data_IF_248942062008
#
_entry.id   IF_248942062008
#
_cell.length_a   1.000
_cell.length_b   1.000
_cell.length_c   1.000
_cell.angle_alpha   90.00
_cell.angle_beta   90.00
_cell.angle_gamma   90.00
#
_symmetry.space_group_name_H-M   'P 1'
#
loop_
_entity.id
_entity.type
_entity.pdbx_description
1 polymer ?
#
# COMPACT_ATOMS: atom_id res chain seq x y z
N UNK A 1 11.07 3.72 -38.18
CA UNK A 1 10.70 2.40 -36.91
C UNK A 1 11.71 2.16 -35.84
N UNK A 2 12.97 1.53 -36.29
CA UNK A 2 13.79 1.30 -35.63
C UNK A 2 14.66 2.56 -34.85
N UNK A 3 14.45 4.18 -34.90
CA UNK A 3 14.16 5.09 -34.31
C UNK A 3 13.35 5.20 -33.38
N UNK A 4 11.53 4.93 -33.54
CA UNK A 4 10.92 4.55 -32.85
C UNK A 4 11.07 3.85 -30.92
N UNK A 5 11.80 2.83 -32.02
CA UNK A 5 11.69 1.43 -31.33
C UNK A 5 12.98 1.79 -30.40
N UNK A 6 14.17 2.81 -30.75
CA UNK A 6 15.27 2.73 -30.15
C UNK A 6 15.47 3.84 -28.84
N UNK A 7 14.24 4.85 -29.32
CA UNK A 7 13.39 6.09 -28.20
C UNK A 7 12.67 5.34 -27.86
N UNK A 8 11.65 4.30 -27.74
CA UNK A 8 10.74 3.76 -26.80
C UNK A 8 11.72 3.05 -25.29
N UNK A 9 12.54 2.04 -26.03
CA UNK A 9 13.76 1.72 -25.12
C UNK A 9 14.40 2.50 -24.50
N UNK A 10 14.89 3.42 -24.87
CA UNK A 10 15.41 4.39 -23.88
C UNK A 10 14.24 5.66 -23.19
N UNK A 11 13.16 5.55 -23.04
CA UNK A 11 12.25 6.36 -22.63
C UNK A 11 12.32 4.94 -21.22
N UNK A 12 11.52 4.27 -21.74
CA UNK A 12 11.22 2.91 -20.80
C UNK A 12 12.46 2.86 -19.86
N UNK A 13 14.02 2.69 -20.31
CA UNK A 13 15.05 2.51 -19.09
C UNK A 13 15.56 3.37 -18.24
N UNK A 14 15.01 5.31 -19.00
CA UNK A 14 14.90 6.33 -17.89
C UNK A 14 13.76 6.17 -17.10
N UNK A 15 12.28 5.73 -17.10
CA UNK A 15 11.41 5.74 -17.03
C UNK A 15 11.72 4.78 -15.50
N UNK A 16 12.44 3.79 -15.64
CA UNK A 16 12.60 2.44 -14.73
C UNK A 16 13.76 3.11 -13.79
N UNK A 17 14.91 3.90 -14.40
CA UNK A 17 16.25 4.67 -13.77
C UNK A 17 15.81 5.21 -12.76
N UNK A 18 14.68 6.24 -13.20
CA UNK A 18 13.84 7.16 -12.02
C UNK A 18 13.24 5.88 -10.66
N UNK A 19 12.77 5.32 -11.15
CA UNK A 19 12.31 3.97 -10.07
C UNK A 19 13.05 3.78 -8.86
N UNK A 20 14.14 3.58 -9.68
CA UNK A 20 15.51 2.72 -8.94
C UNK A 20 16.30 3.72 -8.11
N UNK A 21 16.60 4.82 -8.43
CA UNK A 21 17.17 6.24 -7.95
C UNK A 21 16.20 6.59 -6.76
N UNK A 22 14.86 6.25 -6.59
CA UNK A 22 14.04 6.15 -5.27
C UNK A 22 14.72 5.63 -4.95
N UNK A 23 14.62 4.02 -4.74
CA UNK A 23 14.80 3.20 -3.47
C UNK A 23 16.79 3.16 -3.23
N UNK A 24 17.44 3.66 -3.05
CA UNK A 24 18.59 4.36 -2.77
C UNK A 24 19.84 2.43 -3.50
N UNK A 25 19.67 2.26 -4.87
CA UNK A 25 20.71 1.19 -4.66
C UNK A 25 21.19 1.76 -5.95
N UNK A 26 22.31 2.16 -5.40
CA UNK A 26 23.18 2.97 -6.79
C UNK A 26 23.91 1.93 -7.83
N UNK A 27 24.37 0.90 -7.12
CA UNK A 27 24.83 -0.36 -7.77
C UNK A 27 24.52 -0.87 -9.17
N UNK A 28 23.31 -1.11 -8.18
CA UNK A 28 22.18 -2.12 -9.65
C UNK A 28 21.91 -0.54 -10.73
N UNK A 29 21.95 0.68 -10.37
CA UNK A 29 21.40 1.60 -11.15
C UNK A 29 22.64 1.99 -12.29
N UNK A 30 23.71 1.77 -11.68
CA UNK A 30 25.40 1.68 -12.61
C UNK A 30 25.56 1.00 -13.87
N UNK A 31 25.30 -0.89 -13.21
CA UNK A 31 24.98 -1.73 -14.15
C UNK A 31 23.44 -1.97 -14.85
N UNK A 32 22.31 -1.14 -14.45
CA UNK A 32 21.36 -1.15 -15.54
C UNK A 32 21.63 -0.32 -16.86
N UNK A 33 22.04 1.33 -16.37
CA UNK A 33 22.36 1.94 -17.13
C UNK A 33 23.79 1.91 -18.13
N UNK A 34 24.71 1.14 -17.63
CA UNK A 34 25.60 0.85 -18.41
C UNK A 34 25.05 -0.03 -19.57
N UNK A 35 24.43 -1.07 -18.91
CA UNK A 35 23.91 -1.81 -20.07
C UNK A 35 23.05 -1.19 -21.10
N UNK A 36 22.26 -0.59 -20.69
CA UNK A 36 21.28 0.10 -21.36
C UNK A 36 21.97 0.73 -22.57
N UNK A 37 23.23 1.39 -22.15
CA UNK A 37 24.41 2.73 -22.83
C UNK A 37 25.14 1.34 -24.23
N UNK A 38 25.41 0.07 -23.86
CA UNK A 38 26.03 -0.88 -24.41
C UNK A 38 25.00 -1.33 -25.33
N UNK A 39 23.14 -1.89 -25.37
CA UNK A 39 22.71 -2.28 -26.09
C UNK A 39 21.84 -0.87 -27.10
N UNK A 40 22.15 0.58 -26.60
CA UNK A 40 22.14 1.43 -27.72
C UNK A 40 23.26 2.27 -28.74
N UNK A 41 24.15 2.12 -28.19
CA UNK A 41 25.75 2.04 -28.96
C UNK A 41 26.25 0.84 -29.64
N UNK A 42 25.80 -0.48 -29.41
CA UNK A 42 26.28 -1.54 -30.18
C UNK A 42 25.35 -1.46 -31.54
N UNK A 43 24.15 -1.39 -31.73
CA UNK A 43 23.96 -0.94 -32.65
C UNK A 43 23.97 0.18 -33.48
N UNK A 44 24.01 1.58 -33.33
CA UNK A 44 24.82 2.68 -33.46
C UNK A 44 26.01 2.34 -34.46
N UNK A 45 27.07 1.47 -33.62
CA UNK A 45 28.75 1.24 -34.30
C UNK A 45 28.14 -0.07 -35.21
N UNK A 46 27.34 -0.74 -35.29
CA UNK A 46 26.90 -1.70 -36.48
C UNK A 46 26.37 -1.15 -37.65
N UNK A 47 25.47 -0.17 -37.51
CA UNK A 47 24.85 0.67 -38.48
C UNK A 47 26.04 1.61 -39.56
N UNK A 48 26.49 2.22 -38.35
CA UNK A 48 27.71 3.31 -38.82
C UNK A 48 29.05 1.99 -39.82
N UNK A 49 29.83 0.75 -39.33
CA UNK A 49 30.20 0.26 -39.76
C UNK A 49 29.81 -0.25 -41.02
N UNK A 50 28.34 -1.03 -41.20
CA UNK A 50 27.08 -1.04 -42.56
C UNK A 50 27.58 0.14 -43.10
N UNK A 51 26.89 1.34 -42.99
CA UNK A 51 27.32 2.50 -43.62
C UNK A 51 28.80 2.73 -44.80
N UNK A 52 29.39 2.81 -43.66
CA UNK A 52 30.82 3.13 -43.71
C UNK A 52 31.52 2.10 -45.10
N UNK A 53 31.44 0.77 -44.66
CA UNK A 53 31.67 -0.46 -45.68
C UNK A 53 30.75 -0.42 -46.98
N UNK A 54 29.74 0.24 -47.10
CA UNK A 54 28.38 0.29 -48.70
C UNK A 54 29.09 1.66 -49.07
N UNK A 55 28.90 3.25 -48.60
CA UNK A 55 29.10 4.10 -49.19
C UNK A 55 30.94 4.49 -49.56
N UNK A 56 31.81 3.53 -48.92
CA UNK A 56 32.98 4.13 -48.68
C UNK A 56 33.91 3.54 -50.05
N UNK A 57 33.25 2.08 -50.05
CA UNK A 57 33.75 0.60 -50.32
C UNK A 57 32.65 0.12 -51.94
N UNK A 58 31.84 1.44 -52.49
CA UNK A 58 31.17 1.36 -53.74
C UNK A 58 30.54 0.22 -54.22
N UNK A 59 29.92 -0.68 -53.94
CA UNK A 59 28.98 -2.11 -53.82
C UNK A 59 28.05 -1.77 -54.21
N UNK A 60 27.16 -2.30 -55.35
CA UNK A 60 25.80 -2.12 -55.88
C UNK A 60 24.98 -3.24 -55.15
N UNK A 61 23.03 -3.00 -54.96
CA UNK A 61 22.46 -3.53 -54.68
C UNK A 61 21.82 -4.71 -55.04
N UNK A 62 22.18 -6.05 -55.44
CA UNK A 62 22.57 -6.91 -56.30
C UNK A 62 21.45 -7.99 -55.53
N UNK A 63 20.93 -8.18 -54.29
CA UNK A 63 19.88 -8.95 -53.61
C UNK A 63 19.91 -8.20 -52.29
N UNK A 64 18.60 -7.49 -51.58
CA UNK A 64 18.66 -7.63 -50.28
C UNK A 64 18.86 -8.15 -48.88
N UNK A 65 20.54 -7.53 -48.58
CA UNK A 65 21.50 -8.08 -48.17
C UNK A 65 21.08 -8.68 -46.40
N UNK A 66 21.26 -10.15 -46.48
CA UNK A 66 20.95 -10.98 -45.01
C UNK A 66 21.12 -9.65 -43.72
N UNK A 67 22.26 -8.81 -44.23
CA UNK A 67 22.72 -7.60 -43.14
C UNK A 67 21.82 -7.15 -42.43
N UNK A 68 20.17 -6.52 -43.40
CA UNK A 68 18.86 -5.95 -43.10
C UNK A 68 17.99 -7.18 -41.72
N UNK A 69 17.97 -8.23 -42.82
CA UNK A 69 17.44 -9.02 -41.76
C UNK A 69 18.58 -9.41 -40.41
N UNK A 70 19.42 -9.34 -40.43
CA UNK A 70 20.55 -9.37 -39.16
C UNK A 70 19.98 -8.11 -38.33
N UNK A 71 19.83 -6.73 -38.67
CA UNK A 71 19.83 -5.71 -38.11
C UNK A 71 18.38 -6.01 -37.67
N UNK A 72 17.20 -6.46 -37.87
CA UNK A 72 16.16 -6.80 -37.28
C UNK A 72 16.29 -7.62 -36.34
N UNK A 73 16.96 -8.84 -36.59
CA UNK A 73 17.07 -10.28 -35.84
C UNK A 73 18.09 -9.39 -34.55
N UNK A 74 18.77 -9.17 -34.46
CA UNK A 74 19.71 -8.23 -33.49
C UNK A 74 18.86 -7.66 -32.84
N UNK A 75 18.43 -6.79 -32.95
CA UNK A 75 17.12 -5.94 -32.58
C UNK A 75 15.98 -6.25 -31.65
N UNK A 76 15.77 -7.48 -32.23
CA UNK A 76 14.44 -8.28 -31.38
C UNK A 76 15.15 -9.25 -30.12
N UNK A 77 16.78 -9.64 -30.57
CA UNK A 77 17.26 -10.46 -29.24
C UNK A 77 17.37 -9.61 -28.36
N UNK A 78 18.19 -8.16 -28.86
CA UNK A 78 18.28 -6.69 -27.86
C UNK A 78 17.28 -6.69 -26.90
N UNK A 79 15.81 -6.63 -27.62
CA UNK A 79 14.80 -6.34 -27.10
C UNK A 79 14.55 -7.45 -26.06
N UNK A 80 14.38 -8.46 -26.56
CA UNK A 80 13.98 -10.01 -25.89
C UNK A 80 15.35 -10.30 -24.24
N UNK A 81 16.18 -9.45 -25.16
CA UNK A 81 17.03 -9.67 -23.43
C UNK A 81 17.45 -8.38 -22.37
N UNK A 82 16.90 -7.51 -23.16
CA UNK A 82 16.46 -6.13 -22.43
C UNK A 82 15.31 -6.84 -21.53
N UNK A 83 14.08 -7.11 -21.46
CA UNK A 83 12.79 -7.72 -20.83
C UNK A 83 13.06 -8.63 -20.26
N UNK A 84 13.92 -9.88 -20.38
CA UNK A 84 14.97 -11.29 -19.73
C UNK A 84 15.17 -9.88 -18.56
N UNK A 85 15.68 -9.21 -18.75
CA UNK A 85 16.67 -9.04 -17.55
C UNK A 85 16.21 -8.15 -16.58
N UNK A 86 14.82 -7.03 -17.02
CA UNK A 86 14.19 -6.09 -16.12
C UNK A 86 13.52 -7.53 -15.48
N UNK A 87 12.96 -8.70 -16.43
CA UNK A 87 11.72 -9.54 -15.32
C UNK A 87 13.03 -10.40 -14.27
N UNK A 88 14.23 -10.44 -14.59
CA UNK A 88 15.18 -10.96 -13.80
C UNK A 88 15.11 -9.88 -12.23
N UNK A 89 15.59 -8.80 -13.21
CA UNK A 89 15.92 -7.88 -11.93
C UNK A 89 15.24 -7.31 -10.72
N UNK A 90 13.79 -7.42 -11.32
CA UNK A 90 12.65 -7.56 -10.40
C UNK A 90 12.29 -8.81 -9.71
N UNK A 91 12.76 -9.82 -9.89
CA UNK A 91 12.74 -10.80 -9.36
C UNK A 91 13.52 -11.00 -8.23
N UNK A 92 15.07 -10.97 -8.48
CA UNK A 92 15.79 -10.94 -8.04
C UNK A 92 16.20 -10.19 -6.92
N UNK A 93 15.83 -8.97 -7.31
CA UNK A 93 15.35 -7.74 -6.09
C UNK A 93 14.31 -7.88 -5.18
N UNK A 94 13.03 -8.39 -5.68
CA UNK A 94 11.97 -8.65 -5.11
C UNK A 94 12.14 -9.95 -3.93
N UNK A 95 12.63 -11.01 -4.19
CA UNK A 95 13.34 -12.32 -3.52
C UNK A 95 13.92 -11.90 -2.40
N UNK A 96 15.39 -11.48 -2.69
CA UNK A 96 16.05 -10.42 -1.41
C UNK A 96 15.67 -9.83 -0.81
N UNK A 97 14.70 -8.57 -0.91
CA UNK A 97 14.33 -7.81 -0.18
C UNK A 97 13.23 -8.93 0.82
N UNK A 98 12.43 -9.61 0.09
CA UNK A 98 11.01 -10.46 0.96
C UNK A 98 12.03 -11.01 2.11
N UNK A 99 13.37 -12.13 1.46
CA UNK A 99 13.96 -12.88 2.41
C UNK A 99 14.72 -12.25 3.28
N UNK A 100 15.21 -10.76 3.35
CA UNK A 100 16.00 -9.85 4.39
C UNK A 100 14.82 -9.38 5.44
N UNK A 101 13.59 -8.92 4.75
CA UNK A 101 12.18 -8.25 5.73
C UNK A 101 11.92 -9.94 6.53
N UNK A 102 11.65 -10.40 6.49
CA UNK A 102 11.42 -11.73 6.57
C UNK A 102 12.33 -12.09 8.36
N UNK A 103 13.52 -12.25 8.00
CA UNK A 103 14.94 -12.58 9.08
C UNK A 103 14.36 -11.66 9.64
N UNK A 104 14.70 -10.29 9.60
CA UNK A 104 14.35 -8.91 10.44
C UNK A 104 13.35 -9.14 11.33
N UNK A 105 12.13 -9.37 10.78
CA UNK A 105 10.68 -9.62 11.58
C UNK A 105 11.06 -10.83 12.30
N UNK A 106 11.47 -11.65 11.81
CA UNK A 106 11.56 -13.15 13.31
C UNK A 106 12.93 -12.54 14.01
N UNK A 107 13.71 -12.11 13.78
CA UNK A 107 14.86 -11.15 14.92
C UNK A 107 14.54 -10.61 15.71
N UNK A 108 13.41 -9.49 15.53
CA UNK A 108 12.21 -8.72 16.36
C UNK A 108 11.74 -9.65 16.94
N UNK A 109 10.91 -10.24 16.64
CA UNK A 109 10.39 -10.92 17.33
C UNK A 109 11.04 -12.47 18.62
N UNK A 110 12.03 -12.69 18.09
CA UNK A 110 13.13 -13.31 18.75
C UNK A 110 12.76 -12.69 20.47
N UNK A 111 13.42 -11.25 19.89
CA UNK A 111 13.85 -10.14 20.95
C UNK A 111 13.17 -10.14 21.72
N UNK A 112 11.47 -9.92 21.11
CA UNK A 112 10.43 -9.82 22.07
C UNK A 112 9.83 -10.91 22.92
N UNK A 113 10.22 -11.84 22.59
CA UNK A 113 10.33 -13.29 23.08
C UNK A 113 11.16 -13.37 24.40
N UNK A 114 12.55 -13.09 24.15
CA UNK A 114 13.54 -12.96 24.88
C UNK A 114 13.30 -11.81 26.05
N UNK A 115 12.37 -10.69 26.24
CA UNK A 115 12.10 -9.78 27.21
C UNK A 115 12.05 -8.36 26.61
N UNK A 116 12.79 -8.11 25.70
CA UNK A 116 12.86 -6.96 24.61
C UNK A 116 11.57 -6.15 24.37
N UNK A 117 11.07 -5.86 25.76
CA UNK A 117 9.41 -5.62 25.35
C UNK A 117 9.48 -3.45 24.77
N UNK A 118 10.59 -2.99 24.75
CA UNK A 118 11.02 -1.94 23.69
C UNK A 118 10.66 -2.10 22.56
N UNK A 119 10.67 -3.50 22.04
CA UNK A 119 10.26 -3.76 20.55
C UNK A 119 8.80 -3.81 20.34
N UNK A 120 8.73 -4.85 21.30
CA UNK A 120 6.87 -4.97 20.81
C UNK A 120 6.44 -4.25 19.84
N UNK A 121 5.84 -2.98 19.90
CA UNK A 121 5.07 -2.35 18.85
C UNK A 121 5.93 -2.24 17.38
N UNK A 122 7.18 -2.70 17.84
CA UNK A 122 7.84 -2.78 16.15
C UNK A 122 7.46 -4.11 15.66
N UNK A 123 7.14 -5.22 16.31
CA UNK A 123 6.37 -6.67 15.97
C UNK A 123 5.01 -6.14 15.27
N UNK A 124 4.28 -4.95 16.47
CA UNK A 124 3.01 -4.67 15.80
C UNK A 124 2.64 -3.78 14.52
N UNK A 125 3.92 -3.12 14.31
CA UNK A 125 3.87 -2.26 13.13
C UNK A 125 4.38 -3.05 12.02
N UNK A 126 5.21 -4.13 11.97
CA UNK A 126 5.82 -4.94 11.06
C UNK A 126 5.47 -6.05 10.59
N UNK A 127 4.75 -7.04 11.53
CA UNK A 127 4.90 -8.66 11.29
C UNK A 127 3.13 -8.77 11.39
N UNK A 128 3.26 -9.37 10.30
CA UNK A 128 1.36 -9.55 9.72
C UNK A 128 0.96 -10.73 10.25
N UNK A 129 1.76 -11.41 11.29
CA UNK A 129 1.45 -12.62 11.99
C UNK A 129 1.15 -12.41 13.78
N UNK A 130 1.11 -10.93 13.56
CA UNK A 130 1.24 -10.41 15.33
C UNK A 130 -0.41 -10.82 15.92
N UNK A 131 -0.06 -10.99 16.96
CA UNK A 131 -0.94 -11.66 17.82
C UNK A 131 -1.66 -10.83 18.69
N UNK A 132 -2.67 -11.33 19.46
CA UNK A 132 -3.26 -10.43 20.52
C UNK A 132 -2.56 -9.80 21.83
N UNK A 133 -1.45 -11.08 22.16
CA UNK A 133 -0.57 -10.66 23.00
C UNK A 133 1.17 -9.39 22.51
N UNK A 134 0.90 -10.18 21.35
CA UNK A 134 2.19 -8.75 20.93
C UNK A 134 1.37 -7.25 20.97
N UNK A 135 -0.02 -7.44 21.09
CA UNK A 135 -0.70 -5.72 21.23
C UNK A 135 -0.87 -5.73 22.48
N UNK A 136 -1.15 -6.55 23.08
CA UNK A 136 -0.72 -6.49 24.56
C UNK A 136 0.34 -5.97 25.22
N UNK A 137 1.23 -6.47 24.61
CA UNK A 137 2.80 -5.96 24.89
C UNK A 137 2.91 -4.54 24.47
N UNK A 138 2.97 -4.33 23.10
CA UNK A 138 3.14 -2.63 23.07
C UNK A 138 2.02 -2.00 23.42
N UNK A 139 0.61 -2.28 23.91
CA UNK A 139 -0.53 -1.37 24.36
C UNK A 139 0.40 -0.83 26.17
N UNK A 140 1.09 -2.29 26.62
CA UNK A 140 1.44 -1.80 27.90
C UNK A 140 2.64 -1.06 27.88
N UNK A 141 3.60 -1.37 26.70
CA UNK A 141 4.89 -0.24 26.60
C UNK A 141 4.66 0.87 26.26
N UNK A 142 3.44 1.77 25.71
CA UNK A 142 3.00 2.97 25.20
C UNK A 142 2.17 3.15 26.64
N UNK A 143 1.24 2.38 27.10
CA UNK A 143 0.85 3.35 28.82
C UNK A 143 2.15 3.02 29.89
N UNK A 144 2.90 2.42 29.77
CA UNK A 144 4.16 2.77 30.82
C UNK A 144 5.20 3.74 30.37
N UNK A 145 4.65 4.74 28.93
CA UNK A 145 5.85 5.81 28.53
C UNK A 145 5.09 6.92 29.51
N UNK A 146 5.61 8.09 30.31
CA UNK A 146 4.81 9.24 30.70
C UNK A 146 5.49 10.39 30.15
N UNK A 147 5.78 10.50 29.10
CA UNK A 147 6.52 11.69 28.42
C UNK A 147 5.75 11.64 27.26
N UNK A 148 4.84 12.50 26.73
CA UNK A 148 3.95 12.91 25.91
C UNK A 148 4.60 12.44 24.63
N UNK A 149 5.31 13.18 24.01
CA UNK A 149 6.69 13.17 23.04
C UNK A 149 7.04 11.54 23.12
N UNK A 150 7.50 10.95 23.60
CA UNK A 150 7.77 9.62 23.29
C UNK A 150 6.59 8.51 23.47
N UNK A 151 5.45 8.68 23.93
CA UNK A 151 4.36 7.82 23.63
C UNK A 151 3.95 7.83 21.78
N UNK A 152 4.07 9.39 21.63
CA UNK A 152 3.53 10.11 19.81
C UNK A 152 4.41 9.18 19.38
N UNK A 153 5.82 8.97 19.28
CA UNK A 153 7.04 8.35 18.90
C UNK A 153 6.64 6.78 18.49
N UNK A 154 5.86 6.13 19.61
CA UNK A 154 5.58 4.91 19.42
C UNK A 154 4.08 4.88 18.52
N UNK A 155 3.45 5.81 18.09
CA UNK A 155 2.62 5.50 17.65
C UNK A 155 2.35 5.99 16.48
N UNK A 156 3.81 6.56 15.72
CA UNK A 156 4.38 7.16 14.32
C UNK A 156 4.99 5.96 13.88
N UNK A 157 5.52 4.51 14.79
CA UNK A 157 5.63 3.36 13.97
C UNK A 157 4.36 3.03 13.17
N UNK A 158 2.85 3.20 13.34
CA UNK A 158 1.99 2.86 12.82
C UNK A 158 1.30 3.95 11.72
N UNK A 159 2.24 4.92 11.28
CA UNK A 159 2.35 5.69 10.54
C UNK A 159 2.93 5.55 9.21
N UNK A 160 2.08 5.38 7.57
CA UNK A 160 3.03 4.93 6.13
C UNK A 160 3.97 6.42 6.26
N UNK A 161 4.45 5.74 4.67
CA UNK A 161 5.44 7.44 4.33
C UNK A 161 4.63 8.58 4.25
N UNK A 162 3.33 8.13 3.54
CA UNK A 162 2.44 9.80 3.58
C UNK A 162 1.77 10.17 4.76
N UNK A 163 2.20 9.45 5.95
CA UNK A 163 1.28 9.77 7.96
C UNK A 163 0.09 9.22 7.39
N UNK A 164 -0.24 7.83 6.50
CA UNK A 164 -1.55 7.26 6.60
C UNK A 164 -1.66 6.04 7.71
N UNK A 165 -2.26 6.22 8.60
CA UNK A 165 -2.94 4.85 9.63
C UNK A 165 -2.59 3.58 8.88
N UNK A 166 -1.64 3.15 8.73
CA UNK A 166 -1.21 1.81 8.94
C UNK A 166 -2.61 0.69 9.42
N UNK A 167 -3.50 0.92 9.00
CA UNK A 167 -4.83 0.14 8.67
C UNK A 167 -4.66 -1.29 8.15
N UNK A 168 -5.88 -2.05 8.26
CA UNK A 168 -5.61 -3.26 7.09
C UNK A 168 -5.80 -3.13 5.81
N UNK A 169 -4.95 -3.76 5.26
CA UNK A 169 -4.24 -4.12 3.82
C UNK A 169 -5.00 -5.59 3.55
N UNK A 170 -5.82 -5.50 2.31
CA UNK A 170 -6.25 -6.32 1.92
C UNK A 170 -5.44 -7.63 1.19
N UNK A 171 -4.03 -7.16 0.95
CA UNK A 171 -3.29 -8.10 0.71
C UNK A 171 -2.79 -9.33 1.63
N UNK A 172 -3.19 -8.80 3.03
CA UNK A 172 -2.56 -9.52 4.23
C UNK A 172 -4.17 -10.48 4.85
N UNK A 173 -5.00 -10.50 4.12
CA UNK A 173 -6.41 -11.55 4.68
C UNK A 173 -6.34 -12.45 3.99
N UNK A 174 -5.05 -12.64 3.44
CA UNK A 174 -4.72 -14.30 2.04
C UNK A 174 -5.13 -14.11 0.94
N UNK A 175 -5.29 -12.69 0.47
CA UNK A 175 -6.13 -12.44 -0.72
C UNK A 175 -5.24 -12.09 -2.01
N UNK A 176 -4.22 -12.90 -2.26
CA UNK A 176 -3.54 -13.08 -3.72
C UNK A 176 -2.38 -13.53 -3.69
N UNK A 177 -2.04 -14.17 -4.79
CA UNK A 177 -0.60 -14.98 -4.58
C UNK A 177 0.30 -14.42 -5.72
N UNK A 178 -0.03 -12.90 -6.06
CA UNK A 178 0.59 -11.93 -7.43
C UNK A 178 0.94 -10.48 -7.33
N UNK A 179 0.88 -10.26 -6.36
CA UNK A 179 0.81 -8.27 -5.43
C UNK A 179 1.92 -8.54 -4.77
N UNK A 180 2.95 -9.14 -4.74
CA UNK A 180 4.22 -8.41 -4.30
C UNK A 180 4.72 -7.20 -4.88
N UNK A 181 4.36 -6.01 -4.56
CA UNK A 181 4.66 -4.53 -4.82
C UNK A 181 3.81 -3.41 -4.18
N UNK A 182 3.46 -3.74 -2.88
CA UNK A 182 3.77 -2.07 -1.92
C UNK A 182 3.83 -2.52 -0.91
N UNK A 183 4.49 -2.42 0.00
CA UNK A 183 4.81 -2.55 2.08
C UNK A 183 3.29 -1.90 2.03
N UNK A 184 2.60 -2.55 3.23
CA UNK A 184 1.21 -2.30 3.35
C UNK A 184 1.15 -3.35 5.13
N UNK A 185 1.73 -3.17 5.97
CA UNK A 185 1.63 -4.20 7.20
C UNK A 185 0.76 -3.33 7.74
N UNK A 186 0.09 -4.60 8.27
CA UNK A 186 -1.69 -4.48 9.29
C UNK A 186 -0.92 -5.06 10.28
N UNK A 187 -1.24 -4.39 11.30
CA UNK A 187 -1.73 -5.21 12.83
C UNK A 187 -1.96 -3.65 13.69
N UNK A 188 -3.62 -3.20 13.53
CA UNK A 188 -3.98 -2.82 14.84
C UNK A 188 -5.47 -3.90 14.34
N UNK A 189 -5.27 -5.37 14.71
CA UNK A 189 -6.86 -5.97 14.71
C UNK A 189 -6.71 -6.20 16.00
N UNK A 190 -6.19 -6.21 16.96
CA UNK A 190 -6.45 -6.33 18.51
C UNK A 190 -6.52 -4.70 19.38
N UNK A 191 -7.71 -4.88 20.04
CA UNK A 191 -7.90 -3.31 20.91
C UNK A 191 -7.71 -1.83 19.78
N UNK A 192 -8.66 -2.42 18.69
CA UNK A 192 -8.77 -0.49 17.72
C UNK A 192 -9.50 0.72 18.70
N UNK A 193 -10.38 -0.10 19.19
CA UNK A 193 -11.01 1.19 20.29
C UNK A 193 -10.16 1.89 21.17
N UNK A 194 -9.27 1.21 22.18
CA UNK A 194 -8.03 1.49 22.59
C UNK A 194 -7.11 2.69 21.43
N UNK A 195 -6.56 1.94 20.53
CA UNK A 195 -5.58 2.40 20.09
C UNK A 195 -6.27 3.81 19.15
N UNK A 196 -7.02 3.38 18.30
CA UNK A 196 -7.85 5.10 17.47
C UNK A 196 -7.86 6.17 18.57
N UNK A 197 -8.49 5.96 20.22
CA UNK A 197 -8.63 6.62 20.96
C UNK A 197 -7.36 7.33 21.24
N UNK A 198 -6.50 6.59 21.78
CA UNK A 198 -5.34 6.49 22.41
C UNK A 198 -4.31 7.33 21.41
N UNK A 199 -4.45 6.72 19.87
CA UNK A 199 -3.40 7.56 18.67
C UNK A 199 -3.44 9.23 19.31
N UNK A 200 -5.44 9.39 18.86
CA UNK A 200 -5.85 11.42 18.85
C UNK A 200 -5.20 11.73 20.35
N UNK A 201 -5.98 11.15 20.82
CA UNK A 201 -5.26 11.79 22.33
C UNK A 201 -3.63 11.97 22.78
N UNK A 202 -2.95 11.15 22.37
CA UNK A 202 -1.64 11.31 22.12
C UNK A 202 -1.22 12.65 21.44
N UNK A 203 -2.23 12.50 20.38
CA UNK A 203 -1.64 13.78 19.21
C UNK A 203 -2.11 15.06 19.60
N UNK A 204 -3.25 14.89 20.38
CA UNK A 204 -3.61 16.27 21.28
C UNK A 204 -2.81 16.57 22.21
N UNK A 205 -2.39 15.56 22.88
CA UNK A 205 -1.59 16.23 23.70
C UNK A 205 -0.24 17.04 23.94
N UNK A 206 -0.33 17.17 22.27
CA UNK A 206 1.18 17.64 21.78
C UNK A 206 1.25 19.38 22.02
N UNK A 207 1.75 19.58 22.81
CA UNK A 207 2.49 20.93 22.46
C UNK A 207 1.81 21.98 21.17
N UNK A 208 2.35 21.15 20.08
CA UNK A 208 2.57 21.87 18.62
C UNK A 208 1.86 21.05 18.12
N UNK A 209 0.30 20.89 18.51
CA UNK A 209 -0.44 19.77 18.01
C UNK A 209 -1.26 21.36 16.43
N UNK A 210 -1.87 20.55 15.16
CA UNK A 210 -2.71 21.88 14.82
C UNK A 210 -1.94 22.88 14.42
N UNK A 211 -0.49 23.16 14.82
CA UNK A 211 0.29 24.67 14.41
C UNK A 211 1.25 24.43 13.19
N UNK A 212 1.96 23.33 12.31
CA UNK A 212 2.51 23.03 11.22
C UNK A 212 1.43 22.85 10.12
N UNK A 213 2.10 23.08 9.18
CA UNK A 213 1.14 22.39 7.78
C UNK A 213 1.33 21.46 7.65
N UNK A 214 2.42 20.87 7.50
CA UNK A 214 2.64 19.44 7.89
C UNK A 214 1.89 18.52 8.93
N UNK A 215 1.67 18.99 10.13
CA UNK A 215 0.43 18.12 10.95
C UNK A 215 -0.80 18.51 10.73
N UNK A 216 -1.10 18.83 9.87
CA UNK A 216 -2.73 19.38 9.01
C UNK A 216 -2.53 18.29 8.36
N UNK A 217 -1.42 18.35 7.30
CA UNK A 217 -1.40 16.91 6.63
C UNK A 217 -1.61 15.92 6.62
N UNK A 218 -0.74 15.20 7.61
CA UNK A 218 -1.18 14.68 8.49
C UNK A 218 -1.95 14.34 9.25
N UNK A 219 -2.81 15.02 9.73
CA UNK A 219 -4.46 14.81 10.60
C UNK A 219 -4.96 14.46 9.37
N UNK A 220 -4.79 15.13 7.86
CA UNK A 220 -6.10 15.02 6.92
C UNK A 220 -5.14 13.37 6.35
N UNK A 221 -4.23 13.24 6.80
CA UNK A 221 -4.10 11.59 6.13
C UNK A 221 -4.65 10.93 6.87
N UNK A 222 -4.69 10.63 8.08
CA UNK A 222 -4.96 9.84 9.14
C UNK A 222 -6.95 10.16 9.21
N UNK A 223 -7.12 11.06 9.25
CA UNK A 223 -8.85 11.60 9.13
C UNK A 223 -9.24 10.76 7.64
N UNK A 224 -8.55 10.46 6.50
CA UNK A 224 -8.96 9.68 5.66
C UNK A 224 -9.06 8.11 6.20
N UNK A 225 -8.38 7.97 6.71
CA UNK A 225 -8.15 6.00 7.07
C UNK A 225 -9.27 5.96 8.25
N UNK A 226 -9.44 7.09 8.95
CA UNK A 226 -10.54 6.59 9.88
C UNK A 226 -11.48 6.09 10.09
N UNK A 227 -12.03 5.39 8.89
CA UNK A 227 -13.23 4.96 8.85
C UNK A 227 -13.32 2.81 8.46
N UNK A 228 -14.15 2.76 9.06
CA UNK A 228 -14.89 1.27 8.61
C UNK A 228 -14.19 0.62 7.27
N UNK A 229 -14.25 1.29 6.19
CA UNK A 229 -13.52 0.86 4.75
C UNK A 229 -12.18 0.66 4.48
N UNK A 230 -11.33 0.90 5.65
CA UNK A 230 -10.43 0.79 6.02
C UNK A 230 -10.18 -0.11 7.15
N UNK A 231 -10.94 -0.62 7.63
CA UNK A 231 -10.96 -1.77 8.31
C UNK A 231 -10.98 -1.48 10.02
N UNK A 232 -11.85 -0.37 10.40
CA UNK A 232 -11.81 -0.44 11.65
C UNK A 232 -13.51 -0.14 12.55
N UNK A 233 -13.51 -1.14 13.60
CA UNK A 233 -14.22 -1.80 14.22
C UNK A 233 -15.66 -0.40 14.06
N UNK A 234 -17.31 -0.66 14.34
CA UNK A 234 -18.09 0.26 14.50
C UNK A 234 -17.94 0.98 16.29
N UNK A 235 -17.67 -0.10 17.35
CA UNK A 235 -17.29 0.22 18.65
C UNK A 235 -15.47 1.63 18.45
N UNK A 236 -14.98 1.18 17.82
CA UNK A 236 -13.53 2.28 17.55
C UNK A 236 -13.95 3.17 17.60
N UNK A 237 -14.75 3.49 15.99
CA UNK A 237 -15.08 4.95 15.89
C UNK A 237 -16.12 5.50 16.49
N UNK A 238 -16.92 4.38 17.25
CA UNK A 238 -18.38 5.21 18.12
C UNK A 238 -17.03 5.93 19.48
N UNK A 239 -16.61 5.13 19.79
CA UNK A 239 -15.43 5.58 20.93
C UNK A 239 -14.61 7.18 20.38
N UNK A 240 -14.25 7.01 19.20
CA UNK A 240 -13.81 8.65 18.55
C UNK A 240 -14.53 9.31 18.64
N UNK A 241 -15.67 9.30 18.12
CA UNK A 241 -16.58 10.25 17.79
C UNK A 241 -17.32 10.89 18.88
N UNK A 242 -17.69 10.23 19.97
CA UNK A 242 -18.31 10.32 21.71
C UNK A 242 -17.38 10.72 21.97
N UNK A 243 -15.85 10.73 22.34
CA UNK A 243 -15.15 11.15 23.12
C UNK A 243 -14.13 12.05 22.24
N UNK A 244 -13.50 12.03 21.21
CA UNK A 244 -12.08 12.84 20.66
C UNK A 244 -12.58 13.71 19.52
N UNK A 245 -13.27 13.24 18.73
CA UNK A 245 -13.68 14.04 17.58
C UNK A 245 -14.65 15.60 18.00
N UNK A 246 -15.11 15.42 19.00
CA UNK A 246 -15.57 17.25 19.34
C UNK A 246 -14.05 17.81 20.23
N UNK A 247 -12.89 16.93 20.84
CA UNK A 247 -12.01 17.80 21.08
C UNK A 247 -11.20 18.43 20.09
N UNK A 248 -10.70 17.87 18.99
CA UNK A 248 -10.22 18.16 17.74
C UNK A 248 -11.26 18.76 17.27
N UNK A 249 -11.83 19.22 17.18
CA UNK A 249 -12.71 20.30 16.45
C UNK A 249 -12.83 21.18 17.25
N UNK A 250 -12.70 21.36 18.06
CA UNK A 250 -12.90 22.57 19.12
C UNK A 250 -11.23 22.97 19.04
N UNK A 251 -10.20 22.19 18.89
CA UNK A 251 -8.61 22.82 19.29
C UNK A 251 -8.74 23.51 17.48
N UNK A 252 -9.38 22.52 16.58
CA UNK A 252 -9.12 23.50 15.27
C UNK A 252 -9.45 24.42 15.03
N UNK A 253 -10.92 25.23 15.93
CA UNK A 253 -11.29 26.02 15.83
C UNK A 253 -10.62 26.88 16.79
N UNK A 254 -10.24 26.32 17.84
CA UNK A 254 -9.40 27.21 18.88
C UNK A 254 -7.90 28.31 17.85
N UNK A 255 -7.99 29.37 17.05
CA UNK A 255 -7.12 30.10 16.89
C UNK A 255 -5.80 30.59 17.10
N UNK A 256 -4.89 30.31 16.63
CA UNK A 256 -3.51 31.25 17.01
C UNK A 256 -3.14 31.99 15.27
N UNK A 257 -3.99 33.44 15.75
CA UNK A 257 -4.34 34.37 14.60
C UNK A 257 -3.66 34.24 13.19
N UNK A 258 -3.69 34.96 12.46
CA UNK A 258 -3.39 35.06 10.70
C UNK A 258 -2.84 34.04 10.53
N UNK A 259 -3.25 32.95 9.84
CA UNK A 259 -2.59 31.66 9.49
C UNK A 259 -2.40 32.33 7.49
N UNK A 260 -1.23 31.32 7.09
CA UNK A 260 -1.53 31.73 5.76
C UNK A 260 -2.53 30.80 4.78
N UNK A 261 -3.15 31.06 3.73
CA UNK A 261 -4.29 30.42 2.87
C UNK A 261 -4.54 28.92 3.02
N UNK A 262 -3.40 28.75 2.68
CA UNK A 262 -3.14 27.05 2.41
C UNK A 262 -3.08 25.98 3.67
N UNK A 263 -2.63 27.00 4.95
CA UNK A 263 -2.87 25.55 6.50
C UNK A 263 -4.52 26.16 6.64
N UNK A 264 -5.17 27.15 6.19
CA UNK A 264 -6.48 27.35 6.38
C UNK A 264 -7.52 26.58 5.49
N UNK A 265 -6.91 26.30 4.37
CA UNK A 265 -7.82 25.40 2.97
C UNK A 265 -7.62 23.73 3.84
N UNK A 266 -6.72 23.68 4.65
CA UNK A 266 -6.19 22.07 5.11
C UNK A 266 -6.83 22.18 6.46
N UNK A 267 -7.00 23.11 7.19
CA UNK A 267 -8.02 23.27 8.54
C UNK A 267 -9.31 22.81 7.93
N UNK A 268 -10.00 23.86 6.87
CA UNK A 268 -11.45 23.53 6.69
C UNK A 268 -11.65 22.08 6.52
N UNK A 269 -10.65 21.42 5.53
CA UNK A 269 -10.93 20.12 5.06
C UNK A 269 -10.59 19.08 6.16
N UNK A 270 -10.14 19.21 7.08
CA UNK A 270 -10.12 18.68 8.34
C UNK A 270 -10.79 18.61 8.92
N UNK A 271 -11.86 20.07 9.09
CA UNK A 271 -12.87 20.17 10.05
C UNK A 271 -14.56 19.69 9.08
N UNK A 272 -14.18 19.71 7.42
CA UNK A 272 -15.46 19.13 7.07
C UNK A 272 -15.37 17.56 7.41
N UNK A 273 -14.09 16.93 7.34
CA UNK A 273 -13.74 15.55 7.47
C UNK A 273 -14.33 14.78 8.91
N UNK A 274 -13.96 15.71 9.94
CA UNK A 274 -14.46 15.63 11.21
C UNK A 274 -16.51 15.70 11.72
N UNK A 275 -16.50 16.49 10.52
CA UNK A 275 -18.27 16.79 10.59
C UNK A 275 -19.02 15.47 10.54
N UNK A 276 -18.37 15.28 8.83
CA UNK A 276 -18.77 14.07 8.28
C UNK A 276 -18.30 12.74 9.02
N UNK A 277 -17.58 12.44 9.93
CA UNK A 277 -17.39 11.92 10.62
C UNK A 277 -18.27 11.48 12.18
N UNK A 278 -19.16 13.11 12.61
CA UNK A 278 -19.73 12.90 13.70
C UNK A 278 -20.83 12.79 13.31
N UNK A 279 -21.38 13.19 11.94
CA UNK A 279 -22.78 12.94 11.76
C UNK A 279 -23.38 11.78 10.56
N UNK A 280 -22.37 10.73 10.25
CA UNK A 280 -22.42 9.69 9.16
C UNK A 280 -21.54 8.76 10.37
N UNK A 281 -22.46 7.68 11.04
CA UNK A 281 -21.29 6.28 11.48
C UNK A 281 -21.35 5.97 10.52
N UNK A 282 -21.85 5.89 9.04
CA UNK A 282 -22.01 4.95 7.66
C UNK A 282 -20.84 6.00 6.83
N UNK A 283 -20.87 6.79 6.66
CA UNK A 283 -19.90 7.70 6.13
C UNK A 283 -18.52 7.37 6.78
N UNK A 284 -18.26 6.83 7.75
CA UNK A 284 -17.22 5.93 7.68
C UNK A 284 -17.47 4.35 8.40
N UNK A 285 -18.63 3.86 7.50
CA UNK A 285 -19.03 3.11 8.37
C UNK A 285 -19.43 1.69 7.39
N UNK A 286 -19.88 1.62 5.84
CA UNK A 286 -20.84 0.65 5.30
C UNK A 286 -22.13 0.48 6.20
N UNK A 287 -22.78 -0.56 4.72
CA UNK A 287 -23.89 -0.93 5.68
C UNK A 287 -23.79 -2.03 6.71
N UNK A 288 -24.76 -2.36 7.67
CA UNK A 288 -24.80 -3.20 8.62
C UNK A 288 -24.65 -4.86 7.82
N UNK A 289 -23.96 -5.58 8.58
CA UNK A 289 -23.74 -6.93 7.84
C UNK A 289 -25.02 -7.77 7.05
N UNK A 290 -25.26 -8.13 6.25
CA UNK A 290 -26.36 -8.59 5.74
C UNK A 290 -26.93 -9.85 6.26
N UNK A 291 -28.00 -9.97 6.40
CA UNK A 291 -28.55 -11.49 6.54
C UNK A 291 -27.92 -12.10 5.59
N UNK A 292 -27.41 -13.32 6.01
CA UNK A 292 -27.22 -14.22 4.76
C UNK A 292 -28.48 -14.78 4.47
N UNK A 293 -29.28 -15.26 3.05
CA UNK A 293 -29.97 -16.42 2.68
C UNK A 293 -30.10 -17.61 3.35
N UNK A 294 -28.62 -18.25 2.93
CA UNK A 294 -28.30 -19.55 3.69
C UNK A 294 -27.25 -19.32 4.50
N UNK A 295 -27.08 -20.58 5.48
CA UNK A 295 -25.85 -20.31 6.48
C UNK A 295 -24.76 -20.19 5.49
N UNK A 296 -23.43 -19.95 5.84
CA UNK A 296 -22.09 -19.43 5.16
C UNK A 296 -21.55 -20.89 5.68
N UNK A 297 -20.75 -21.11 4.05
CA UNK A 297 -19.81 -22.18 4.45
C UNK A 297 -19.41 -22.45 5.43
N UNK A 298 -18.43 -23.71 5.87
CA UNK A 298 -18.44 -23.68 7.41
C UNK A 298 -16.92 -22.97 7.15
N UNK A 299 -16.57 -23.09 5.97
CA UNK A 299 -14.86 -22.17 6.19
C UNK A 299 -15.21 -20.74 5.57
N UNK A 300 -16.45 -20.17 5.29
CA UNK A 300 -16.14 -18.59 4.81
C UNK A 300 -15.71 -18.15 5.77
N UNK A 301 -15.01 -17.24 5.29
CA UNK A 301 -14.04 -15.99 5.86
C UNK A 301 -14.88 -14.02 6.03
N UNK A 302 -15.66 -14.35 5.16
CA UNK A 302 -16.84 -13.04 5.33
C UNK A 302 -17.93 -13.29 4.77
N UNK A 303 -18.84 -12.27 4.36
CA UNK A 303 -19.40 -12.30 3.43
C UNK A 303 -19.49 -11.06 2.45
N UNK A 304 -19.94 -11.13 1.04
CA UNK A 304 -19.97 -9.88 -0.04
C UNK A 304 -21.59 -9.93 -0.32
N UNK A 305 -21.78 -8.37 -0.30
CA UNK A 305 -22.84 -8.10 -1.19
C UNK A 305 -22.73 -6.62 -2.19
N UNK A 306 -23.12 -7.25 -3.48
CA UNK A 306 -23.40 -6.35 -4.29
C UNK A 306 -24.07 -5.42 -3.83
N UNK A 307 -24.01 -3.74 -4.17
CA UNK A 307 -24.91 -2.91 -4.02
C UNK A 307 -25.51 -2.62 -5.22
N UNK A 308 -26.29 -1.75 -5.17
CA UNK A 308 -27.39 -1.55 -6.40
C UNK A 308 -26.56 -0.52 -7.01
N UNK A 309 -25.38 0.04 -7.15
CA UNK A 309 -25.01 1.02 -7.41
C UNK A 309 -23.66 0.24 -8.22
N UNK A 310 -23.73 -1.20 -8.28
CA UNK A 310 -22.34 -2.12 -8.76
C UNK A 310 -21.57 -2.01 -7.48
N UNK A 311 -21.21 -1.56 -6.49
CA UNK A 311 -20.14 -1.45 -5.44
C UNK A 311 -20.16 -2.60 -4.82
N UNK A 312 -18.94 -3.30 -4.71
CA UNK A 312 -18.92 -4.23 -4.00
C UNK A 312 -18.40 -4.27 -2.42
N UNK A 313 -19.35 -4.48 -1.69
CA UNK A 313 -19.11 -4.66 0.20
C UNK A 313 -19.08 -5.97 0.72
N UNK A 314 -18.19 -5.96 1.51
CA UNK A 314 -17.05 -7.16 1.69
C UNK A 314 -17.27 -6.91 3.60
N UNK A 315 -17.72 -7.62 4.20
CA UNK A 315 -18.12 -8.20 5.66
C UNK A 315 -17.08 -9.29 5.93
N UNK A 316 -15.53 -9.02 6.27
CA UNK A 316 -14.49 -10.13 6.88
C UNK A 316 -14.49 -10.37 8.40
N UNK A 317 -13.81 -11.35 8.30
CA UNK A 317 -13.47 -12.28 9.81
C UNK A 317 -12.45 -11.41 10.07
N UNK A 318 -11.55 -11.03 11.11
CA UNK A 318 -10.27 -10.39 11.63
C UNK A 318 -9.80 -11.40 11.73
N UNK A 319 -9.69 -12.53 11.76
CA UNK A 319 -8.34 -13.96 11.23
C UNK A 319 -9.22 -15.04 9.91
N UNK A 320 -8.51 -16.06 9.44
CA UNK A 320 -9.25 -16.69 8.81
C UNK A 320 -10.08 -18.02 9.59
N UNK A 321 -9.26 -17.65 11.20
CA UNK A 321 -9.74 -18.99 11.91
C UNK A 321 -10.63 -18.36 13.48
N UNK A 322 -10.65 -17.24 13.16
CA UNK A 322 -11.39 -16.27 14.68
C UNK A 322 -11.72 -14.94 13.99
N UNK A 323 -12.79 -14.74 14.45
CA UNK A 323 -13.53 -12.98 14.79
C UNK A 323 -15.09 -13.42 14.21
N UNK A 324 -15.92 -12.69 14.31
CA UNK A 324 -17.02 -12.54 13.79
C UNK A 324 -16.70 -11.74 12.44
N UNK A 325 -18.24 -12.33 11.47
CA UNK A 325 -18.01 -11.67 10.19
C UNK A 325 -18.58 -9.74 10.83
N UNK A 326 -17.79 -8.87 9.57
CA UNK A 326 -18.02 -7.64 9.64
C UNK A 326 -17.06 -7.31 10.65
N UNK A 327 -16.27 -7.62 11.87
CA UNK A 327 -15.18 -7.13 12.49
C UNK A 327 -14.30 -6.52 11.33
N UNK A 328 -14.66 -6.79 9.74
CA UNK A 328 -13.55 -5.97 8.83
C UNK A 328 -14.60 -5.63 7.73
N UNK A 329 -14.48 -4.26 7.21
CA UNK A 329 -15.42 -4.58 6.02
C UNK A 329 -14.55 -3.28 4.97
N UNK A 330 -15.12 -3.86 3.73
CA UNK A 330 -14.14 -2.79 2.33
C UNK A 330 -15.19 -2.71 1.80
N UNK A 331 -15.28 -1.73 1.20
CA UNK A 331 -15.71 -1.24 -0.17
C UNK A 331 -15.18 -0.92 -1.13
N UNK A 332 -15.62 -1.39 -2.39
CA UNK A 332 -14.92 -1.51 -3.67
C UNK A 332 -15.72 -1.11 -4.73
N UNK A 333 -15.68 -0.06 -5.04
CA UNK A 333 -16.11 0.89 -7.04
C UNK A 333 -15.94 0.41 -7.71
N UNK A 334 -16.74 -0.16 -8.74
CA UNK A 334 -16.52 -0.79 -10.32
C UNK A 334 -15.02 -0.22 -10.85
N UNK A 335 -14.35 0.75 -10.88
CA UNK A 335 -13.58 1.37 -11.53
C UNK A 335 -12.08 0.70 -10.55
N UNK A 336 -11.96 0.20 -9.28
CA UNK A 336 -10.91 0.06 -8.81
C UNK A 336 -10.37 -1.25 -9.27
N UNK A 337 -9.01 -1.50 -9.19
CA UNK A 337 -8.23 -2.61 -9.28
C UNK A 337 -8.88 -4.08 -8.80
N UNK A 338 -8.87 -3.88 -7.44
CA UNK A 338 -9.34 -4.66 -6.39
C UNK A 338 -10.66 -5.12 -6.79
N UNK A 339 -11.41 -4.18 -7.29
CA UNK A 339 -12.75 -5.12 -7.57
C UNK A 339 -12.97 -6.41 -8.63
N UNK A 340 -12.48 -6.07 -9.56
CA UNK A 340 -11.83 -7.16 -10.33
C UNK A 340 -11.31 -8.62 -9.73
N UNK A 341 -10.12 -8.30 -9.25
CA UNK A 341 -9.58 -9.28 -8.12
C UNK A 341 -10.34 -10.29 -7.54
N UNK A 342 -11.68 -9.19 -6.56
CA UNK A 342 -12.77 -9.87 -5.79
C UNK A 342 -13.32 -10.60 -6.78
N UNK A 343 -14.15 -10.19 -7.52
CA UNK A 343 -15.04 -10.38 -8.67
C UNK A 343 -14.37 -12.17 -9.49
N UNK A 344 -13.21 -12.25 -9.64
CA UNK A 344 -12.47 -13.14 -10.15
C UNK A 344 -12.67 -14.50 -9.15
N UNK A 345 -12.54 -14.44 -8.12
CA UNK A 345 -12.60 -15.16 -6.24
C UNK A 345 -14.41 -15.40 -6.02
N UNK A 346 -15.03 -14.40 -6.05
CA UNK A 346 -16.54 -14.49 -5.88
C UNK A 346 -17.62 -15.05 -7.15
N UNK A 347 -16.80 -14.98 -7.89
CA UNK A 347 -17.45 -15.37 -9.68
C UNK A 347 -18.93 -13.59 -9.71
N UNK A 348 -19.43 -14.01 -10.89
CA UNK A 348 -20.34 -13.09 -10.92
C UNK A 348 -21.54 -12.83 -10.27
N UNK A 349 -21.67 -11.49 -9.41
CA UNK A 349 -22.96 -11.42 -8.22
C UNK A 349 -23.84 -10.02 -8.95
N UNK A 350 -25.24 -10.48 -8.75
CA UNK A 350 -25.86 -9.79 -9.34
C UNK A 350 -26.18 -8.35 -8.45
N UNK A 351 -26.77 -7.17 -8.51
CA UNK A 351 -27.32 -6.15 -7.95
C UNK A 351 -28.09 -6.34 -6.71
N UNK A 352 -27.88 -6.31 -5.42
CA UNK A 352 -28.35 -6.85 -3.94
C UNK A 352 -28.20 -8.16 -3.68
N UNK A 353 -27.08 -8.92 -4.23
CA UNK A 353 -26.82 -10.80 -3.95
C UNK A 353 -25.65 -10.29 -3.04
N UNK A 354 -26.15 -11.36 -1.81
CA UNK A 354 -25.27 -11.84 -1.18
C UNK A 354 -24.85 -13.15 -0.95
N UNK A 355 -23.56 -13.33 -0.74
CA UNK A 355 -22.85 -14.37 -1.12
C UNK A 355 -21.47 -14.82 0.11
N UNK A 356 -21.49 -15.80 0.60
CA UNK A 356 -20.59 -16.28 1.71
C UNK A 356 -19.05 -15.99 0.75
N UNK A 357 -18.08 -15.65 1.49
CA UNK A 357 -16.75 -15.25 1.07
C UNK A 357 -15.66 -16.64 1.39
N UNK A 358 -15.56 -16.97 0.28
CA UNK A 358 -14.95 -18.41 0.90
C UNK A 358 -13.48 -17.77 0.94
N UNK A 359 -13.09 -19.15 1.41
CA UNK A 359 -11.38 -19.11 1.85
C UNK A 359 -10.54 -19.24 0.52
N UNK A 360 -9.31 -17.80 0.73
CA UNK A 360 -8.64 -18.40 -0.93
C UNK A 360 -7.70 -19.63 -0.43
N UNK A 361 -7.98 -20.65 -1.08
CA UNK A 361 -7.10 -22.00 -1.42
C UNK A 361 -6.02 -20.78 -1.83
N UNK A 362 -4.82 -21.13 -0.89
CA UNK A 362 -3.27 -20.78 -1.38
C UNK A 362 -2.98 -22.46 -1.38
N UNK A 363 -2.39 -22.50 -3.01
CA UNK A 363 -2.18 -23.72 -3.51
C UNK A 363 -0.74 -24.28 -2.73
#
# INVERSE_FOLDING_TARGET
MLAVILVGTLLLALALSSASHRRGRRLLHWGLNGLALLLAVLPLGLTLWVGYRHFLLGRSWGSVPLSLGLLLGVGVVCAGASLLLLVAGEWVSGFGTAGQGQRRRAEIREKVEGGRLDLACHVVATDPDATPEDMRRCRTRIESLTDPKARWAAFQLFLERHFELKTWHPQEVGLSRYWDLNEGLVVVRHDQEWFLRTFYETWLAQPEAFQSLEDLERLQACLRRTTRSFGWTLAALEGLRTQILPELLQRLETRPGRSRPDKEALRDASRKRIATLLETPEAGGGPPVPSLPDAPAPDAIGVARMGDDDTLHLWMRATATHGQFGDVYFCFARELAEYNGWMTVLGPMRRGQVRGVPPFKLP
#
